data_IF_219172527246
#
_entry.id   IF_219172527246
#
_cell.length_a   1.000
_cell.length_b   1.000
_cell.length_c   1.000
_cell.angle_alpha   90.00
_cell.angle_beta   90.00
_cell.angle_gamma   90.00
#
_symmetry.space_group_name_H-M   'P 1'
#
loop_
_entity.id
_entity.type
_entity.pdbx_description
1 polymer ?
#
# COMPACT_ATOMS: atom_id res chain seq x y z
N UNK A 1 0.53 3.47 17.90
CA UNK A 1 0.18 2.87 16.62
C UNK A 1 0.69 3.28 15.46
N UNK A 2 0.84 4.68 15.23
CA UNK A 2 1.39 5.68 14.33
C UNK A 2 3.03 5.75 14.79
N UNK A 3 3.58 5.31 15.75
CA UNK A 3 5.19 5.99 16.31
C UNK A 3 5.71 4.49 16.19
N UNK A 4 4.73 3.42 16.82
CA UNK A 4 5.38 1.56 16.52
C UNK A 4 5.37 1.33 14.61
N UNK A 5 4.10 2.16 14.27
CA UNK A 5 4.70 2.22 12.61
C UNK A 5 6.04 2.89 11.76
N UNK A 6 6.47 4.24 12.33
CA UNK A 6 7.31 5.01 12.05
C UNK A 6 8.63 3.89 12.53
N UNK A 7 8.94 3.57 13.59
CA UNK A 7 9.73 2.42 14.06
C UNK A 7 10.68 1.91 13.92
N UNK A 8 9.11 0.75 13.28
CA UNK A 8 9.07 -0.17 12.05
C UNK A 8 9.73 0.43 10.55
N UNK A 9 9.22 1.04 9.76
CA UNK A 9 9.50 2.02 8.51
C UNK A 9 11.26 2.55 8.65
N UNK A 10 11.58 2.75 10.02
CA UNK A 10 13.05 3.09 10.21
C UNK A 10 14.07 2.22 10.54
N UNK A 11 13.85 1.57 11.17
CA UNK A 11 14.52 0.50 11.77
C UNK A 11 14.81 -0.71 10.75
N UNK A 12 14.30 -0.49 9.29
CA UNK A 12 14.04 -1.26 8.62
C UNK A 12 15.16 -0.77 7.48
N UNK A 13 15.58 0.59 7.52
CA UNK A 13 15.64 1.33 6.66
C UNK A 13 17.47 2.52 6.88
N UNK A 14 17.98 1.96 7.89
CA UNK A 14 18.67 2.55 8.07
C UNK A 14 19.65 3.90 8.25
N UNK A 15 18.48 4.80 8.35
CA UNK A 15 18.31 6.38 8.25
C UNK A 15 18.46 6.92 6.47
N UNK A 16 18.22 6.13 5.92
CA UNK A 16 18.16 6.20 4.41
C UNK A 16 16.78 5.72 3.81
N UNK A 17 15.81 6.70 3.18
CA UNK A 17 14.67 6.52 3.36
C UNK A 17 14.57 5.53 1.34
N UNK A 18 13.55 4.59 1.42
CA UNK A 18 13.31 3.86 0.31
C UNK A 18 12.89 4.45 -1.21
N UNK A 19 12.76 4.30 -2.13
CA UNK A 19 12.53 4.76 -3.39
C UNK A 19 10.68 3.88 -3.24
N UNK A 20 10.94 3.01 -3.08
CA UNK A 20 9.71 1.98 -3.10
C UNK A 20 9.36 1.45 -1.53
N UNK A 21 8.22 1.54 -1.08
CA UNK A 21 7.76 0.75 0.22
C UNK A 21 6.88 -0.01 -0.39
N UNK A 22 6.45 -1.01 0.06
CA UNK A 22 5.35 -2.44 -0.14
C UNK A 22 5.17 -3.05 1.11
N UNK A 23 4.11 -2.56 1.54
CA UNK A 23 3.05 -3.27 2.73
C UNK A 23 2.31 -4.65 2.46
N UNK A 24 2.49 -5.59 3.05
CA UNK A 24 1.85 -6.79 2.87
C UNK A 24 1.56 -7.16 4.73
N UNK A 25 0.22 -7.12 4.69
CA UNK A 25 -0.96 -8.03 5.99
C UNK A 25 -1.45 -8.89 5.68
N UNK A 26 -1.71 -9.73 7.31
CA UNK A 26 -2.74 -10.73 7.47
C UNK A 26 -3.77 -10.73 8.07
N UNK A 27 -4.29 -11.05 8.57
CA UNK A 27 -5.70 -10.91 9.36
C UNK A 27 -6.07 -9.64 9.75
N UNK A 28 -5.98 -8.68 8.86
CA UNK A 28 -6.66 -7.37 8.97
C UNK A 28 -8.29 -7.00 9.44
N UNK A 29 -8.68 -8.01 9.16
CA UNK A 29 -10.06 -7.99 9.57
C UNK A 29 -10.50 -9.54 10.08
N UNK A 30 -11.29 -9.93 11.06
CA UNK A 30 -12.04 -10.64 11.83
C UNK A 30 -12.01 -12.15 10.96
N UNK A 31 -12.13 -13.65 11.79
CA UNK A 31 -12.09 -14.48 10.64
C UNK A 31 -13.36 -15.06 11.17
N UNK A 32 -14.87 -14.29 10.60
CA UNK A 32 -16.15 -14.41 11.06
C UNK A 32 -16.85 -14.70 9.53
N UNK A 33 -17.73 -15.71 9.39
CA UNK A 33 -18.38 -16.21 8.41
C UNK A 33 -18.74 -14.86 7.40
N UNK A 34 -19.35 -13.38 8.14
CA UNK A 34 -19.82 -12.67 7.67
C UNK A 34 -19.30 -12.23 7.00
N UNK A 35 -17.54 -11.70 7.10
CA UNK A 35 -16.10 -11.47 6.76
C UNK A 35 -15.59 -12.03 5.61
N UNK A 36 -16.50 -13.22 5.36
CA UNK A 36 -15.42 -13.54 4.33
C UNK A 36 -16.97 -13.42 3.25
N UNK A 37 -18.12 -13.15 3.87
CA UNK A 37 -19.42 -13.40 2.37
C UNK A 37 -19.65 -11.45 2.12
N UNK A 38 -19.34 -10.65 3.54
CA UNK A 38 -19.01 -9.47 3.00
C UNK A 38 -18.22 -8.74 1.67
N UNK A 39 -18.45 -8.31 0.78
CA UNK A 39 -17.90 -7.08 -0.16
C UNK A 39 -16.52 -6.50 0.63
N UNK A 40 -15.99 -6.38 -0.08
CA UNK A 40 -14.66 -5.86 0.39
C UNK A 40 -14.65 -4.28 1.64
N UNK A 41 -14.52 -4.43 3.05
CA UNK A 41 -15.06 -3.26 3.22
C UNK A 41 -13.83 -2.24 3.67
N UNK A 42 -13.72 -1.46 2.59
CA UNK A 42 -12.77 -0.51 2.32
C UNK A 42 -12.24 0.46 3.55
N UNK A 43 -13.28 0.08 4.59
CA UNK A 43 -12.88 0.92 6.09
C UNK A 43 -11.78 0.75 6.23
N UNK A 44 -11.14 -0.48 6.29
CA UNK A 44 -9.99 -0.86 7.23
C UNK A 44 -8.88 -0.83 6.59
N UNK A 45 -9.02 -1.19 5.17
CA UNK A 45 -7.51 -0.63 3.89
C UNK A 45 -7.96 0.88 3.82
N UNK A 46 -8.57 1.98 4.39
CA UNK A 46 -8.31 3.23 4.25
C UNK A 46 -7.73 3.66 5.48
N UNK A 47 -8.22 3.14 7.19
CA UNK A 47 -7.45 3.39 8.09
C UNK A 47 -6.03 2.77 7.80
N UNK A 48 -5.46 1.56 7.84
CA UNK A 48 -4.07 1.31 7.43
C UNK A 48 -3.27 2.49 6.40
N UNK A 49 -4.22 2.64 5.02
CA UNK A 49 -3.68 3.59 4.32
C UNK A 49 -3.42 4.97 4.97
N UNK A 50 -4.12 5.66 5.74
CA UNK A 50 -3.79 6.74 6.49
C UNK A 50 -2.63 6.97 7.55
N UNK A 51 -2.64 6.05 8.09
CA UNK A 51 -1.57 5.35 9.14
C UNK A 51 -0.09 5.33 8.38
N UNK A 52 -0.33 4.45 6.92
CA UNK A 52 1.39 4.36 6.15
C UNK A 52 1.21 6.10 5.99
N UNK A 53 0.39 6.49 5.39
CA UNK A 53 0.73 7.91 4.92
C UNK A 53 1.05 8.86 6.23
N UNK A 54 0.85 8.79 7.28
CA UNK A 54 1.16 9.82 8.29
C UNK A 54 2.60 9.64 8.88
N UNK A 55 2.93 8.00 8.68
CA UNK A 55 4.26 7.25 9.50
C UNK A 55 5.45 7.80 8.21
N UNK A 56 4.93 7.69 6.73
CA UNK A 56 5.69 8.00 5.61
C UNK A 56 6.24 9.28 5.47
N UNK A 57 5.37 10.39 5.30
CA UNK A 57 5.09 11.71 5.20
C UNK A 57 5.33 12.52 6.77
N UNK A 58 5.70 12.27 7.14
CA UNK A 58 5.94 13.27 8.70
C UNK A 58 6.60 14.82 8.26
N UNK A 59 5.74 15.83 8.66
CA UNK A 59 6.16 16.82 8.32
C UNK A 59 7.47 17.07 9.07
N UNK A 60 7.97 17.28 8.38
CA UNK A 60 9.53 18.34 9.32
C UNK A 60 8.98 19.38 9.64
N UNK A 61 9.17 19.45 11.21
CA UNK A 61 8.26 20.91 11.94
C UNK A 61 9.47 21.97 11.68
N UNK A 62 9.20 22.55 10.69
CA UNK A 62 9.95 24.12 10.04
C UNK A 62 10.11 24.88 11.48
N UNK A 63 11.55 25.08 11.82
CA UNK A 63 11.99 25.53 12.42
C UNK A 63 11.93 27.32 12.54
N UNK A 64 10.99 27.74 11.55
CA UNK A 64 10.83 28.77 11.35
C UNK A 64 9.18 29.66 11.76
N UNK A 65 9.12 29.34 13.05
CA UNK A 65 7.72 30.16 13.78
C UNK A 65 8.05 30.03 15.18
N UNK A 66 9.18 30.01 15.79
CA UNK A 66 9.40 30.42 17.32
C UNK A 66 10.65 31.62 17.42
N UNK A 67 10.63 32.51 16.64
CA UNK A 67 11.06 34.01 16.88
C UNK A 67 10.17 35.36 16.54
N UNK A 68 9.17 35.40 16.81
CA UNK A 68 8.25 36.62 17.29
C UNK A 68 7.66 36.61 18.81
N UNK A 69 8.42 37.32 19.56
CA UNK A 69 8.69 37.29 20.99
C UNK A 69 8.08 38.90 20.90
N UNK A 70 7.05 39.25 21.86
CA UNK A 70 6.80 40.50 22.64
C UNK A 70 6.16 41.12 21.98
N UNK A 71 4.57 41.58 22.12
CA UNK A 71 3.64 42.56 21.55
C UNK A 71 2.18 42.42 21.78
N UNK A 72 1.37 42.81 23.27
CA UNK A 72 0.34 42.43 23.40
C UNK A 72 -0.30 43.55 23.17
N UNK A 73 -1.87 43.94 23.13
CA UNK A 73 -2.69 44.83 22.14
C UNK A 73 -3.29 44.94 20.77
N UNK A 74 -4.33 45.07 20.25
CA UNK A 74 -5.80 44.96 21.20
C UNK A 74 -7.12 44.10 20.34
N UNK A 75 -8.22 44.42 20.99
CA UNK A 75 -8.91 43.51 20.37
C UNK A 75 -9.70 44.25 19.39
N UNK A 76 -10.26 44.07 18.46
CA UNK A 76 -11.70 43.85 17.37
C UNK A 76 -12.06 42.76 16.84
N UNK A 77 -13.44 42.33 16.64
CA UNK A 77 -14.30 41.68 15.66
C UNK A 77 -15.40 41.97 14.85
N UNK A 78 -16.11 41.63 13.71
CA UNK A 78 -15.76 40.98 13.01
C UNK A 78 -16.71 41.55 11.70
N UNK A 79 -16.05 41.86 10.01
CA UNK A 79 -17.00 42.11 9.01
C UNK A 79 -16.03 41.37 8.15
N UNK A 80 -17.03 40.31 7.07
CA UNK A 80 -16.51 39.45 5.84
C UNK A 80 -16.51 41.03 4.24
N UNK A 81 -15.62 40.84 3.65
CA UNK A 81 -16.22 40.53 2.36
C UNK A 81 -14.94 40.56 1.07
N UNK A 82 -15.40 40.11 -0.37
CA UNK A 82 -14.71 38.99 -0.99
C UNK A 82 -13.67 39.44 -1.90
N UNK A 83 -13.62 38.49 -2.25
CA UNK A 83 -12.17 38.05 -3.17
C UNK A 83 -11.09 39.15 -3.92
N UNK A 84 -9.72 38.73 -3.71
CA UNK A 84 -8.92 39.05 -4.57
C UNK A 84 -7.77 38.10 -4.69
N UNK A 85 -7.25 37.23 -5.50
CA UNK A 85 -6.06 36.51 -5.96
C UNK A 85 -5.04 36.23 -5.06
N UNK A 86 -5.29 34.79 -4.24
CA UNK A 86 -4.31 34.52 -3.74
C UNK A 86 -3.57 34.15 -4.67
N UNK A 87 -2.07 34.58 -5.37
CA UNK A 87 -1.42 33.50 -6.03
C UNK A 87 -0.62 31.96 -5.24
N UNK A 88 -1.07 31.26 -5.42
CA UNK A 88 -0.02 30.41 -4.95
C UNK A 88 0.57 29.60 -5.22
N UNK A 89 1.98 30.42 -4.54
CA UNK A 89 3.15 30.10 -4.98
C UNK A 89 3.40 28.70 -4.60
N UNK A 90 4.11 28.63 -6.08
CA UNK A 90 4.28 26.80 -6.11
C UNK A 90 4.91 26.57 -5.46
N UNK A 91 3.97 25.43 -4.67
CA UNK A 91 4.55 24.58 -3.72
C UNK A 91 5.44 23.60 -4.27
N UNK A 92 6.67 23.80 -3.97
CA UNK A 92 7.73 22.86 -4.53
C UNK A 92 7.63 21.75 -4.17
N UNK A 93 7.33 20.94 -4.83
CA UNK A 93 6.74 19.46 -4.74
C UNK A 93 7.57 18.86 -3.73
N UNK A 94 7.59 18.44 -2.35
CA UNK A 94 8.64 18.04 -1.77
C UNK A 94 9.04 16.65 -1.93
N UNK A 95 10.53 16.44 -2.37
CA UNK A 95 10.71 15.42 -3.42
C UNK A 95 10.77 14.03 -2.78
N UNK A 96 10.50 14.15 -1.11
CA UNK A 96 10.55 12.97 -0.26
C UNK A 96 8.78 12.62 0.31
N UNK A 97 8.43 13.38 -0.21
CA UNK A 97 6.59 12.86 -0.41
C UNK A 97 6.27 11.40 -0.86
N UNK A 98 5.70 10.57 -0.45
CA UNK A 98 5.26 9.27 -0.73
C UNK A 98 3.81 9.15 -1.22
N UNK A 99 3.62 8.88 -2.30
CA UNK A 99 2.29 8.33 -2.59
C UNK A 99 1.73 7.30 -2.67
N UNK A 100 0.56 6.66 -2.25
CA UNK A 100 0.05 5.34 -2.46
C UNK A 100 -0.41 5.45 -3.73
N UNK A 101 0.45 4.44 -4.65
CA UNK A 101 0.14 3.89 -6.59
C UNK A 101 -1.29 3.36 -6.61
N UNK A 102 -1.01 2.26 -5.12
CA UNK A 102 -2.16 1.00 -5.07
C UNK A 102 -2.49 0.54 -3.84
N UNK A 103 -3.55 -0.20 -3.11
CA UNK A 103 -3.48 -0.54 -2.02
C UNK A 103 -4.81 -1.69 -2.53
N UNK A 104 -4.98 -3.35 -2.27
CA UNK A 104 -5.71 -4.04 -2.42
C UNK A 104 -5.94 -4.68 -1.54
N UNK A 105 -7.35 -5.17 -0.93
CA UNK A 105 -7.52 -6.14 0.02
C UNK A 105 -8.19 -6.96 -0.20
N UNK A 106 -8.14 -8.09 -0.07
CA UNK A 106 -8.98 -9.35 -0.25
C UNK A 106 -9.05 -9.95 1.23
N UNK A 107 -10.22 -10.25 1.64
CA UNK A 107 -10.86 -10.84 2.97
C UNK A 107 -9.66 -9.96 4.12
N UNK A 108 -8.94 -10.76 4.62
CA UNK A 108 -8.06 -10.55 6.01
C UNK A 108 -6.33 -10.05 5.22
N UNK A 109 -6.25 -10.14 3.75
CA UNK A 109 -5.20 -9.85 3.37
C UNK A 109 -5.29 -8.32 2.84
N UNK A 110 -4.01 -7.57 2.61
CA UNK A 110 -3.68 -6.57 2.50
C UNK A 110 -2.53 -6.05 1.53
N UNK A 111 -2.36 -5.48 0.69
CA UNK A 111 -1.07 -5.37 0.29
C UNK A 111 -1.03 -4.12 -0.22
N UNK A 112 -0.23 -2.88 -0.10
CA UNK A 112 0.11 -1.90 -0.28
C UNK A 112 1.47 -1.27 -0.82
N UNK A 113 0.87 -0.34 -1.82
CA UNK A 113 2.34 0.27 -2.74
C UNK A 113 2.29 1.53 -2.34
N UNK A 114 3.34 1.98 -1.95
CA UNK A 114 3.98 3.76 -2.05
C UNK A 114 4.92 3.77 -2.40
N UNK A 115 5.15 5.16 -3.19
CA UNK A 115 6.41 5.15 -4.11
C UNK A 115 7.22 6.59 -4.07
N UNK A 116 7.46 7.54 -3.57
CA UNK A 116 8.45 8.91 -3.84
C UNK A 116 7.74 9.65 -4.99
N UNK A 117 7.47 10.66 -4.54
CA UNK A 117 6.71 11.55 -5.81
C UNK A 117 7.18 11.69 -7.15
N UNK A 118 8.58 11.81 -7.16
CA UNK A 118 9.56 11.82 -8.59
C UNK A 118 9.81 10.83 -9.21
N UNK A 119 9.24 9.45 -8.94
CA UNK A 119 9.21 8.50 -9.35
C UNK A 119 7.73 7.88 -10.05
N UNK A 120 6.82 8.20 -9.06
CA UNK A 120 5.38 8.43 -9.92
C UNK A 120 5.24 8.69 -11.19
N UNK A 121 5.23 9.24 -11.92
CA UNK A 121 5.68 9.59 -13.35
C UNK A 121 6.37 8.45 -13.95
N UNK A 122 7.22 7.76 -13.48
CA UNK A 122 7.53 6.16 -13.97
C UNK A 122 7.14 5.36 -13.67
N UNK A 123 6.39 4.98 -12.98
CA UNK A 123 4.94 3.48 -12.71
C UNK A 123 4.36 3.41 -13.94
N UNK A 124 4.35 2.67 -14.60
CA UNK A 124 3.37 1.99 -15.58
C UNK A 124 2.64 0.73 -15.45
N UNK A 125 1.97 0.34 -15.97
CA UNK A 125 0.67 -0.76 -16.38
C UNK A 125 0.78 -1.39 -14.91
N UNK A 126 0.60 -0.57 -13.82
CA UNK A 126 -0.37 -0.92 -12.70
C UNK A 126 -1.22 -1.98 -12.45
N UNK A 127 -1.31 -2.74 -12.29
CA UNK A 127 -2.12 -4.22 -11.99
C UNK A 127 -2.38 -5.14 -10.90
N UNK A 128 -3.53 -5.88 -10.76
CA UNK A 128 -3.44 -6.02 -9.54
C UNK A 128 -4.02 -7.92 -10.01
N UNK A 129 -3.95 -8.86 -9.29
CA UNK A 129 -4.78 -10.54 -9.11
C UNK A 129 -4.74 -10.79 -7.83
N UNK A 130 -6.18 -11.58 -7.59
CA UNK A 130 -6.68 -11.66 -6.21
C UNK A 130 -7.06 -13.11 -6.58
N UNK A 131 -6.11 -14.46 -5.72
CA UNK A 131 -6.76 -15.73 -5.88
C UNK A 131 -6.76 -16.07 -4.26
N UNK A 132 -8.18 -16.57 -4.42
CA UNK A 132 -8.87 -17.14 -3.20
C UNK A 132 -7.69 -18.40 -3.14
N UNK A 133 -7.96 -19.60 -1.88
CA UNK A 133 -7.19 -20.35 -1.48
C UNK A 133 -8.34 -21.83 -1.15
N UNK A 134 -9.51 -21.37 -0.43
CA UNK A 134 -10.88 -21.57 0.31
C UNK A 134 -11.43 -22.70 -0.31
N UNK A 135 -12.87 -22.92 0.27
CA UNK A 135 -13.66 -23.65 0.21
C UNK A 135 -14.03 -23.74 -1.71
N UNK A 136 -14.40 -24.08 -2.84
CA UNK A 136 -14.65 -23.74 -4.07
C UNK A 136 -13.85 -22.11 -4.50
N UNK A 137 -12.75 -22.45 -4.08
CA UNK A 137 -11.85 -21.26 -4.57
C UNK A 137 -12.19 -19.73 -4.18
N UNK A 138 -13.01 -19.24 -3.80
CA UNK A 138 -13.67 -18.38 -3.96
C UNK A 138 -14.04 -17.87 -2.13
N UNK A 139 -14.23 -19.12 -1.38
CA UNK A 139 -14.66 -18.91 0.17
C UNK A 139 -13.83 -19.42 0.80
N UNK A 140 -12.97 -18.41 1.25
CA UNK A 140 -11.98 -18.56 2.45
C UNK A 140 -10.89 -17.08 2.58
N UNK A 141 -10.45 -18.01 3.56
CA UNK A 141 -9.51 -16.59 4.69
C UNK A 141 -7.77 -16.68 3.54
N UNK A 142 -7.79 -17.32 3.20
CA UNK A 142 -6.68 -17.41 2.34
C UNK A 142 -6.67 -17.83 1.21
N UNK A 143 -5.32 -17.57 0.62
CA UNK A 143 -5.36 -16.92 -0.48
C UNK A 143 -4.23 -15.95 -0.64
N UNK A 144 -3.89 -15.37 -2.24
CA UNK A 144 -2.81 -14.20 -2.31
C UNK A 144 -3.54 -12.70 -2.71
N UNK A 145 -3.02 -11.54 -2.44
CA UNK A 145 -3.00 -10.16 -3.39
C UNK A 145 -1.33 -10.12 -3.87
N UNK A 146 -1.62 -10.33 -5.39
CA UNK A 146 -0.95 -9.94 -6.03
C UNK A 146 -0.41 -8.46 -6.74
N UNK A 147 0.70 -7.72 -6.97
CA UNK A 147 0.29 -6.88 -7.49
C UNK A 147 1.95 -6.73 -8.76
N UNK A 148 1.15 -5.75 -9.90
CA UNK A 148 2.31 -6.15 -10.53
C UNK A 148 2.20 -4.36 -11.01
N UNK A 149 3.72 -4.07 -11.53
CA UNK A 149 4.10 -2.70 -12.32
C UNK A 149 5.23 -2.71 -12.71
N UNK A 150 5.31 -1.77 -13.41
CA UNK A 150 6.95 -1.50 -14.03
C UNK A 150 7.56 -0.54 -13.36
N UNK A 151 8.27 -0.16 -13.41
CA UNK A 151 9.26 1.17 -13.00
C UNK A 151 10.37 1.22 -14.12
N UNK A 152 10.39 2.70 -14.44
CA UNK A 152 11.15 2.45 -15.60
C UNK A 152 10.81 1.52 -17.00
N UNK A 153 11.24 0.85 -17.45
CA UNK A 153 11.77 -0.56 -18.17
C UNK A 153 12.08 -1.86 -17.56
N UNK A 154 11.65 -1.89 -16.02
CA UNK A 154 12.18 -2.94 -15.23
C UNK A 154 10.20 -3.45 -14.59
N UNK A 155 10.15 -4.99 -14.79
CA UNK A 155 8.80 -5.17 -14.31
C UNK A 155 9.37 -6.22 -13.17
N UNK A 156 8.33 -5.51 -11.96
CA UNK A 156 8.04 -6.10 -10.32
C UNK A 156 6.83 -6.60 -10.29
N UNK A 157 6.75 -7.69 -9.49
CA UNK A 157 5.82 -8.27 -8.71
C UNK A 157 5.75 -8.56 -7.31
N UNK A 158 4.71 -7.69 -6.71
CA UNK A 158 4.78 -8.17 -5.09
C UNK A 158 3.25 -9.15 -4.72
N UNK A 159 4.22 -10.54 -3.73
CA UNK A 159 2.76 -11.03 -3.54
C UNK A 159 2.83 -10.90 -1.97
N UNK A 160 1.31 -10.73 -1.69
CA UNK A 160 1.00 -11.01 -0.15
C UNK A 160 0.37 -12.26 -0.07
N UNK A 161 0.55 -13.29 1.16
CA UNK A 161 -0.01 -14.82 0.97
C UNK A 161 -0.91 -14.90 2.30
N UNK A 162 -1.55 -15.44 2.53
CA UNK A 162 -2.12 -16.21 4.01
C UNK A 162 -2.03 -17.16 3.48
N UNK A 163 -1.62 -18.36 3.88
CA UNK A 163 -1.52 -19.89 3.53
C UNK A 163 -2.34 -20.82 4.63
N UNK A 164 -2.78 -21.95 4.13
CA UNK A 164 -3.00 -22.93 5.11
C UNK A 164 -1.98 -23.01 6.51
N UNK A 165 -3.02 -22.86 7.46
CA UNK A 165 -2.25 -22.81 9.05
C UNK A 165 -2.54 -24.41 9.39
N UNK A 166 -1.25 -25.04 10.16
CA UNK A 166 -1.62 -26.18 11.21
C UNK A 166 -0.36 -26.27 11.32
N UNK A 167 -0.41 -27.29 11.69
CA UNK A 167 1.16 -28.28 12.24
C UNK A 167 1.26 -29.66 12.78
N UNK A 168 0.05 -30.49 11.54
CA UNK A 168 -0.11 -31.85 12.00
C UNK A 168 0.52 -32.10 10.78
N UNK A 169 1.03 -33.14 10.77
CA UNK A 169 1.26 -34.27 9.26
C UNK A 169 0.34 -34.12 8.15
N UNK A 170 0.55 -33.90 7.04
CA UNK A 170 -0.10 -33.40 5.91
C UNK A 170 -1.05 -31.96 5.81
N UNK A 171 -0.24 -30.89 7.04
CA UNK A 171 -0.82 -29.56 6.68
C UNK A 171 -0.06 -29.00 5.85
N UNK A 172 1.38 -29.74 5.08
CA UNK A 172 2.49 -29.02 4.29
C UNK A 172 2.14 -29.12 3.17
N UNK A 173 1.03 -29.97 3.11
CA UNK A 173 0.65 -30.53 1.90
C UNK A 173 -0.82 -29.92 1.07
N UNK A 174 -1.38 -28.99 2.05
CA UNK A 174 -2.15 -28.06 2.40
C UNK A 174 -1.61 -26.96 1.97
N UNK A 175 -0.91 -26.45 2.18
CA UNK A 175 0.17 -25.29 2.08
C UNK A 175 1.12 -24.91 1.27
N UNK A 176 1.64 -26.32 0.14
CA UNK A 176 1.82 -26.51 -1.22
C UNK A 176 0.98 -26.48 -2.25
N UNK A 177 -0.54 -27.34 -1.83
CA UNK A 177 -1.41 -27.12 -2.47
C UNK A 177 -1.99 -24.96 -2.67
N UNK A 178 -1.56 -24.78 -1.57
CA UNK A 178 -2.18 -22.84 -2.16
C UNK A 178 -1.26 -22.38 -2.63
N UNK A 179 0.03 -22.73 -2.64
CA UNK A 179 1.31 -22.02 -3.36
C UNK A 179 0.84 -22.28 -4.99
N UNK A 180 0.48 -23.79 -5.04
CA UNK A 180 0.18 -24.23 -6.65
C UNK A 180 -0.36 -23.81 -6.97
N UNK A 181 -2.07 -23.25 -6.43
CA UNK A 181 -3.14 -22.62 -7.11
C UNK A 181 -2.87 -21.30 -7.10
N UNK A 182 -2.19 -20.95 -6.21
CA UNK A 182 -1.67 -19.17 -6.14
C UNK A 182 -0.71 -18.94 -7.35
N UNK A 183 0.02 -19.43 -7.59
CA UNK A 183 0.83 -19.78 -9.12
C UNK A 183 0.49 -19.85 -10.40
N UNK A 184 -1.01 -21.24 -10.21
CA UNK A 184 -1.84 -21.18 -11.38
C UNK A 184 -2.70 -20.43 -12.12
N UNK A 185 -3.30 -19.32 -11.02
CA UNK A 185 -4.45 -18.98 -11.20
C UNK A 185 -3.92 -17.55 -11.28
N UNK A 186 -2.62 -16.91 -10.82
CA UNK A 186 -2.61 -15.59 -10.67
C UNK A 186 -2.08 -14.95 -12.12
N UNK A 187 -3.26 -14.19 -12.56
CA UNK A 187 -2.90 -13.75 -14.22
C UNK A 187 -3.21 -12.61 -13.73
N UNK A 188 -2.72 -11.62 -14.93
CA UNK A 188 -2.59 -10.39 -14.93
C UNK A 188 -3.00 -10.11 -16.43
N UNK A 189 -3.35 -8.90 -16.57
CA UNK A 189 -3.85 -8.49 -18.12
C UNK A 189 -2.61 -8.35 -19.18
N UNK A 190 -2.67 -8.79 -20.79
CA UNK A 190 -1.76 -8.47 -21.17
C UNK A 190 -1.74 -6.88 -21.72
N UNK A 191 -0.92 -6.59 -22.35
CA UNK A 191 -0.65 -5.12 -22.55
C UNK A 191 -1.06 -5.51 -24.07
N UNK A 192 -0.76 -4.08 -24.49
CA UNK A 192 -0.92 -3.75 -26.60
C UNK A 192 -0.26 -4.95 -27.11
N UNK A 193 1.54 -5.43 -26.35
CA UNK A 193 2.25 -6.58 -27.34
C UNK A 193 1.91 -7.48 -26.13
N UNK A 194 2.57 -8.71 -26.86
CA UNK A 194 2.19 -9.95 -25.91
C UNK A 194 3.35 -10.41 -24.99
N UNK A 195 4.47 -9.60 -25.45
CA UNK A 195 5.86 -9.35 -24.51
C UNK A 195 5.66 -8.96 -22.70
N UNK A 196 4.45 -8.61 -22.41
CA UNK A 196 4.01 -8.29 -21.19
C UNK A 196 4.54 -9.38 -20.36
N UNK A 197 5.01 -9.39 -18.53
CA UNK A 197 4.63 -10.70 -18.06
C UNK A 197 3.00 -10.64 -17.36
N UNK A 198 2.33 -12.04 -17.42
CA UNK A 198 1.47 -12.36 -17.38
C UNK A 198 1.24 -13.51 -15.89
N UNK A 199 2.00 -14.17 -15.62
CA UNK A 199 2.27 -14.96 -13.86
C UNK A 199 3.50 -14.27 -13.06
N UNK A 200 3.14 -15.23 -12.21
CA UNK A 200 3.76 -14.03 -10.74
C UNK A 200 5.45 -14.21 -11.82
N UNK A 201 5.98 -15.78 -12.20
CA UNK A 201 7.17 -15.33 -12.06
C UNK A 201 7.93 -15.41 -13.77
N UNK A 202 7.00 -14.48 -14.22
CA UNK A 202 6.96 -13.82 -15.81
C UNK A 202 8.03 -12.31 -15.38
N UNK A 203 8.10 -12.12 -14.33
CA UNK A 203 8.34 -10.36 -13.74
C UNK A 203 9.62 -10.92 -13.47
N UNK A 204 10.75 -9.47 -13.64
CA UNK A 204 12.13 -9.33 -13.97
C UNK A 204 12.44 -9.99 -12.18
N UNK A 205 11.51 -8.79 -11.02
CA UNK A 205 12.01 -8.93 -9.60
C UNK A 205 10.38 -9.67 -9.57
N UNK A 206 10.42 -10.33 -8.56
CA UNK A 206 9.62 -10.97 -7.35
C UNK A 206 10.02 -10.93 -6.18
N UNK A 207 8.68 -10.27 -5.24
CA UNK A 207 8.65 -10.42 -3.78
C UNK A 207 7.42 -11.55 -3.43
N UNK A 208 7.65 -11.80 -2.36
CA UNK A 208 7.10 -12.44 -1.58
C UNK A 208 6.58 -12.98 0.03
#
# INVERSE_FOLDING_TARGET
>A
MEDMMRDWISSSTHDKPADVYVFGFQEIVPLNARNVIVSENNKISKKWNSLIRAALNKKIPTVVEKYNIVGEIQKVHPIKDDCSSANSVGSRSNRHEFGCIISKQMVGIFLTVWVRSDLRQCIRNLSVSCVGCGLMSYLGNKGSVSIRFWLHETSFCFVCTHLASGGKEGDERRRNANVSQILSNTSFPSGPSHNFPRKIIDHEYVYT
#
